data_IF_630686962802
#
_entry.id   IF_630686962802
#
_cell.length_a   1.000
_cell.length_b   1.000
_cell.length_c   1.000
_cell.angle_alpha   90.00
_cell.angle_beta   90.00
_cell.angle_gamma   90.00
#
_symmetry.space_group_name_H-M   'P 1'
#
loop_
_entity.id
_entity.type
_entity.pdbx_description
1 polymer ?
#
# COMPACT_ATOMS: atom_id res chain seq x y z
N UNK A 1 -14.51 12.86 -48.29
CA UNK A 1 -13.51 12.91 -47.40
C UNK A 1 -13.41 13.98 -45.80
N UNK A 2 -14.46 14.25 -44.95
CA UNK A 2 -14.22 15.20 -44.00
C UNK A 2 -14.89 14.66 -42.87
N UNK A 3 -16.26 13.37 -43.13
CA UNK A 3 -16.50 12.51 -42.05
C UNK A 3 -15.69 11.81 -41.00
N UNK A 4 -14.50 11.15 -42.06
CA UNK A 4 -13.33 10.66 -41.30
C UNK A 4 -12.55 10.80 -40.75
N UNK A 5 -11.90 12.22 -40.85
CA UNK A 5 -10.61 12.83 -40.43
C UNK A 5 -11.36 13.33 -38.77
N UNK A 6 -12.84 13.72 -38.50
CA UNK A 6 -13.18 13.59 -37.05
C UNK A 6 -13.05 13.00 -36.17
N UNK A 7 -13.14 11.57 -36.59
CA UNK A 7 -12.91 10.04 -35.72
C UNK A 7 -11.65 10.28 -35.38
N UNK A 8 -10.58 10.84 -35.89
CA UNK A 8 -9.12 10.28 -35.37
C UNK A 8 -8.67 11.36 -34.33
N UNK A 9 -9.95 12.70 -34.15
CA UNK A 9 -9.42 14.16 -32.99
C UNK A 9 -9.90 13.66 -31.81
N UNK A 10 -10.97 12.20 -31.52
CA UNK A 10 -11.95 11.90 -30.79
C UNK A 10 -10.78 11.22 -29.45
N UNK A 11 -10.16 10.35 -30.40
CA UNK A 11 -9.16 9.18 -29.87
C UNK A 11 -8.02 9.45 -29.17
N UNK A 12 -7.66 10.88 -28.88
CA UNK A 12 -6.18 11.51 -28.04
C UNK A 12 -6.33 11.86 -26.64
N UNK A 13 -7.33 11.42 -25.99
CA UNK A 13 -7.59 12.31 -24.64
C UNK A 13 -8.10 11.29 -23.80
N UNK A 14 -7.89 10.06 -23.66
CA UNK A 14 -7.68 9.03 -22.50
C UNK A 14 -6.12 8.73 -22.33
N UNK A 15 -5.59 9.89 -21.60
CA UNK A 15 -5.07 9.10 -20.72
C UNK A 15 -5.65 8.79 -19.44
N UNK A 16 -5.75 7.34 -19.18
CA UNK A 16 -6.30 6.79 -18.39
C UNK A 16 -4.59 6.81 -17.48
N UNK A 17 -5.60 7.70 -16.37
CA UNK A 17 -4.54 8.15 -15.16
C UNK A 17 -4.47 6.72 -14.36
N UNK A 18 -3.74 5.50 -14.57
CA UNK A 18 -4.00 4.43 -13.93
C UNK A 18 -3.23 4.51 -12.95
N UNK A 19 -4.37 4.93 -11.62
CA UNK A 19 -3.75 4.52 -10.24
C UNK A 19 -3.14 3.36 -9.85
N UNK A 20 -1.68 3.66 -9.23
CA UNK A 20 -1.07 2.52 -9.28
C UNK A 20 -1.94 1.52 -8.07
N UNK A 21 -1.98 0.27 -8.69
CA UNK A 21 -3.20 -0.66 -7.78
C UNK A 21 -2.08 -1.63 -7.02
N UNK A 22 -2.52 -1.54 -5.63
CA UNK A 22 -1.93 -2.34 -4.92
C UNK A 22 -1.67 -4.33 -5.12
N UNK A 23 -0.39 -4.77 -5.66
CA UNK A 23 0.21 -5.52 -5.59
C UNK A 23 0.57 -6.70 -4.67
N UNK A 24 0.14 -7.96 -5.02
CA UNK A 24 0.92 -8.71 -3.80
C UNK A 24 2.23 -9.75 -4.42
N UNK A 25 2.95 -9.41 -3.60
CA UNK A 25 4.86 -9.81 -4.47
C UNK A 25 5.42 -10.62 -3.07
N UNK A 26 6.31 -11.55 -3.45
CA UNK A 26 7.01 -12.12 -2.60
C UNK A 26 8.16 -11.31 -2.78
N UNK A 27 8.33 -10.99 -1.50
CA UNK A 27 9.59 -9.75 -0.79
C UNK A 27 10.68 -10.17 0.27
N UNK A 28 11.64 -9.84 0.71
CA UNK A 28 12.57 -10.18 1.63
C UNK A 28 11.98 -8.95 2.52
N UNK A 29 11.95 -9.46 3.41
CA UNK A 29 12.04 -8.60 5.30
C UNK A 29 12.69 -9.06 6.18
N UNK A 30 12.57 -8.70 7.18
CA UNK A 30 14.10 -8.99 8.19
C UNK A 30 12.96 -10.23 8.81
N UNK A 31 11.86 -11.04 8.41
CA UNK A 31 11.23 -12.18 8.62
C UNK A 31 11.56 -13.22 7.53
N UNK A 32 12.42 -12.89 6.63
CA UNK A 32 12.97 -13.82 5.52
C UNK A 32 11.69 -13.29 4.05
N UNK A 33 11.46 -14.26 3.06
CA UNK A 33 10.69 -13.32 2.33
C UNK A 33 9.14 -14.09 2.44
N UNK A 34 8.69 -13.14 2.57
CA UNK A 34 7.15 -12.91 3.07
C UNK A 34 6.51 -12.32 1.79
N UNK A 35 4.87 -12.91 1.90
CA UNK A 35 4.23 -12.03 0.83
C UNK A 35 3.93 -10.79 1.70
N UNK A 36 3.72 -9.99 0.51
CA UNK A 36 3.46 -8.76 1.22
C UNK A 36 2.49 -7.64 -0.29
N UNK A 37 2.26 -6.58 0.29
CA UNK A 37 1.22 -5.56 -0.83
C UNK A 37 2.03 -4.86 -0.81
N UNK A 38 2.59 -4.94 -2.16
CA UNK A 38 3.08 -3.29 -2.27
C UNK A 38 2.13 -1.83 -3.34
N UNK A 39 2.52 -0.96 -2.99
CA UNK A 39 1.73 0.24 -3.70
C UNK A 39 2.91 1.03 -4.29
N UNK A 40 2.99 1.56 -5.42
CA UNK A 40 3.67 2.78 -5.39
C UNK A 40 2.86 3.83 -5.47
N UNK A 41 3.42 5.09 -5.32
CA UNK A 41 2.96 6.59 -4.95
C UNK A 41 3.48 7.66 -5.78
N UNK A 42 3.73 7.70 -6.80
CA UNK A 42 4.29 8.62 -8.40
C UNK A 42 4.56 9.46 -7.58
N UNK A 43 5.96 10.13 -7.71
CA UNK A 43 5.78 11.36 -7.30
C UNK A 43 5.73 12.19 -5.97
N UNK A 44 5.90 11.00 -4.74
CA UNK A 44 6.38 10.57 -3.15
C UNK A 44 7.75 10.07 -2.86
N UNK A 45 8.49 11.23 -2.31
CA UNK A 45 9.43 10.44 -1.72
C UNK A 45 9.04 9.66 -0.48
N UNK A 46 10.15 8.70 -0.08
CA UNK A 46 10.16 7.92 1.58
C UNK A 46 9.30 8.67 2.72
N UNK A 47 9.96 9.74 2.99
CA UNK A 47 9.83 10.84 4.17
C UNK A 47 8.34 11.45 3.74
N UNK A 48 7.78 11.51 2.25
CA UNK A 48 6.42 11.43 2.52
C UNK A 48 5.85 10.46 2.56
N UNK A 49 5.92 9.05 2.44
CA UNK A 49 5.37 7.99 2.79
C UNK A 49 5.41 7.28 3.72
N UNK A 50 6.41 7.61 4.78
CA UNK A 50 6.59 7.44 5.79
C UNK A 50 6.08 8.14 7.12
N UNK A 51 5.69 9.49 6.58
CA UNK A 51 5.15 10.64 7.46
C UNK A 51 3.22 10.54 7.38
N UNK A 52 2.96 9.81 6.06
CA UNK A 52 1.74 9.78 5.78
C UNK A 52 0.90 8.14 6.78
N UNK A 53 1.77 7.02 6.08
CA UNK A 53 2.17 5.83 6.68
C UNK A 53 1.81 5.96 8.13
N UNK A 54 2.96 6.87 9.24
CA UNK A 54 2.56 7.06 10.20
C UNK A 54 1.43 7.67 11.16
N UNK A 55 0.61 8.78 10.36
CA UNK A 55 -0.34 9.21 10.44
C UNK A 55 -1.77 8.33 10.35
N UNK A 56 -1.63 7.67 9.03
CA UNK A 56 -2.55 6.59 9.10
C UNK A 56 -2.72 5.57 9.98
N UNK A 57 -1.96 4.81 10.35
CA UNK A 57 -1.66 3.59 11.35
C UNK A 57 -1.80 4.12 12.62
N UNK A 58 -1.60 5.28 13.36
CA UNK A 58 -1.60 6.11 14.28
C UNK A 58 -2.39 5.71 15.17
N UNK A 59 -3.61 5.17 15.02
CA UNK A 59 -4.84 4.58 15.50
C UNK A 59 -4.46 2.98 15.91
N UNK A 60 -3.99 2.01 15.26
CA UNK A 60 -3.91 0.66 14.92
C UNK A 60 -2.73 -0.10 16.31
N UNK A 61 -2.03 1.22 16.61
CA UNK A 61 -0.75 0.65 17.48
C UNK A 61 0.64 1.54 17.77
N UNK A 62 1.25 1.36 18.26
CA UNK A 62 2.95 2.12 18.67
C UNK A 62 3.67 1.57 17.37
N UNK A 63 3.69 2.96 16.80
CA UNK A 63 5.27 2.29 15.30
C UNK A 63 6.14 2.63 16.28
N UNK A 64 7.24 1.24 15.81
CA UNK A 64 8.61 1.26 15.78
C UNK A 64 9.21 1.36 14.83
N UNK A 65 10.64 1.11 14.78
CA UNK A 65 11.59 0.91 13.84
C UNK A 65 12.86 0.05 13.86
N UNK A 66 12.75 -0.65 13.13
CA UNK A 66 13.98 -1.81 12.76
C UNK A 66 14.64 -1.10 11.98
N UNK A 67 15.81 -0.25 12.71
CA UNK A 67 17.32 0.11 12.15
C UNK A 67 18.13 -0.12 11.07
N UNK A 68 18.05 -1.52 11.49
CA UNK A 68 19.04 -2.84 10.54
C UNK A 68 18.50 -3.16 9.12
N UNK A 69 16.95 -3.43 9.32
CA UNK A 69 15.85 -3.54 8.46
C UNK A 69 15.77 -2.74 7.74
N UNK A 70 15.46 -1.17 8.08
CA UNK A 70 15.10 -0.54 7.54
C UNK A 70 13.82 -0.66 7.79
N UNK A 71 12.61 -0.38 8.47
CA UNK A 71 11.37 -1.06 8.26
C UNK A 71 11.09 -0.41 9.82
N UNK A 72 9.73 -0.28 9.45
CA UNK A 72 8.97 0.20 10.29
C UNK A 72 7.62 -1.15 10.98
N UNK A 73 7.12 -0.98 11.97
CA UNK A 73 6.66 -2.07 12.98
C UNK A 73 5.51 -1.41 13.33
N UNK A 74 4.53 -2.64 13.62
CA UNK A 74 3.35 -2.39 14.43
C UNK A 74 3.23 -3.73 15.39
N UNK A 75 2.96 -3.86 16.17
CA UNK A 75 2.57 -5.09 16.82
C UNK A 75 1.66 -5.29 17.52
N UNK A 76 1.29 -6.35 17.39
CA UNK A 76 -0.16 -6.51 18.49
C UNK A 76 -1.25 -5.41 17.27
N UNK A 77 -1.38 -5.41 16.08
CA UNK A 77 -2.55 -4.20 15.46
C UNK A 77 -3.79 -4.69 15.47
N UNK A 78 -4.93 -4.21 16.18
CA UNK A 78 -6.23 -4.56 15.46
C UNK A 78 -6.46 -3.74 14.52
N UNK A 79 -7.16 -4.23 13.40
CA UNK A 79 -7.67 -3.52 12.28
C UNK A 79 -9.10 -4.06 12.08
N UNK A 80 -9.91 -3.99 12.51
CA UNK A 80 -11.46 -4.88 12.43
C UNK A 80 -11.44 -5.36 11.15
N UNK A 81 -11.28 -4.28 9.67
CA UNK A 81 -11.98 -4.82 8.76
C UNK A 81 -10.58 -5.90 7.98
N UNK A 82 -9.84 -6.06 8.50
CA UNK A 82 -8.93 -7.06 8.26
C UNK A 82 -9.38 -8.17 9.12
N UNK A 83 -8.93 -8.23 10.42
CA UNK A 83 -9.20 -9.60 11.00
C UNK A 83 -9.93 -9.68 12.38
N UNK A 84 -11.07 -8.63 12.17
CA UNK A 84 -12.02 -8.58 13.22
C UNK A 84 -11.34 -8.47 14.44
N UNK A 85 -11.46 -8.65 15.82
CA UNK A 85 -10.85 -8.18 17.16
C UNK A 85 -9.29 -9.16 17.24
N UNK A 86 -9.03 -9.92 16.29
CA UNK A 86 -7.49 -10.84 16.59
C UNK A 86 -5.94 -9.26 16.15
N UNK A 87 -5.17 -9.49 16.91
CA UNK A 87 -4.32 -8.63 16.76
C UNK A 87 -3.65 -10.09 15.60
N UNK A 88 -2.90 -8.61 14.81
CA UNK A 88 -2.07 -9.06 13.57
C UNK A 88 -0.35 -8.09 13.92
N UNK A 89 0.46 -8.50 13.53
CA UNK A 89 1.66 -7.43 13.09
C UNK A 89 1.50 -7.14 11.71
N UNK A 90 2.24 -5.71 11.99
CA UNK A 90 2.37 -5.24 10.66
C UNK A 90 3.96 -4.42 10.61
N UNK A 91 4.14 -4.93 9.38
CA UNK A 91 5.48 -4.52 9.03
C UNK A 91 5.79 -3.38 7.85
N UNK A 92 6.07 -2.90 7.75
CA UNK A 92 6.41 -2.10 6.53
C UNK A 92 7.99 -2.03 5.64
N UNK A 93 8.00 -1.53 5.14
CA UNK A 93 9.53 -1.36 3.77
C UNK A 93 9.19 -0.43 3.09
N UNK A 94 9.77 1.00 3.38
CA UNK A 94 9.85 2.08 1.82
C UNK A 94 10.59 1.96 1.23
N UNK A 95 10.72 1.53 -0.04
CA UNK A 95 11.85 1.88 -1.37
C UNK A 95 11.76 2.58 -2.15
N UNK A 96 12.09 3.94 -2.43
CA UNK A 96 11.89 4.77 -3.68
C UNK A 96 10.75 5.70 -3.30
N UNK A 97 9.66 5.30 -4.36
CA UNK A 97 8.34 5.41 -4.18
C UNK A 97 6.81 4.72 -3.73
N UNK A 98 7.71 3.80 -2.83
CA UNK A 98 6.59 2.41 -3.06
C UNK A 98 7.23 1.78 -1.01
N UNK A 99 5.66 1.23 -1.11
CA UNK A 99 5.44 1.02 0.35
C UNK A 99 5.47 -0.86 -0.07
N UNK A 100 5.99 -1.42 1.02
CA UNK A 100 5.22 -2.93 1.31
C UNK A 100 4.98 -3.18 2.29
N UNK A 101 3.77 -3.82 2.81
CA UNK A 101 3.04 -3.62 3.71
C UNK A 101 3.17 -5.28 4.16
N UNK A 102 3.84 -5.68 5.16
CA UNK A 102 3.43 -7.66 5.25
C UNK A 102 2.32 -7.34 6.62
N UNK A 103 1.45 -8.40 6.49
CA UNK A 103 0.73 -8.69 7.60
C UNK A 103 1.14 -10.24 8.28
N UNK A 104 1.53 -10.40 9.09
CA UNK A 104 1.24 -11.38 10.41
C UNK A 104 0.36 -11.66 11.14
N UNK A 105 -0.69 -12.86 10.70
CA UNK A 105 -1.91 -13.38 11.47
C UNK A 105 -1.24 -14.30 13.29
N UNK A 106 0.33 -13.69 13.08
CA UNK A 106 0.36 -15.35 14.13
C UNK A 106 0.43 -16.12 13.55
N UNK A 107 -0.27 -16.97 13.16
CA UNK A 107 -0.04 -18.71 12.21
C UNK A 107 0.29 -18.12 11.07
N UNK A 108 0.98 -16.78 10.39
CA UNK A 108 1.32 -17.25 8.92
C UNK A 108 1.21 -15.79 8.71
N UNK A 109 1.95 -15.22 7.45
CA UNK A 109 1.68 -14.02 6.61
C UNK A 109 0.67 -14.34 5.65
N UNK A 110 -0.30 -13.06 5.78
CA UNK A 110 -1.73 -13.26 5.52
C UNK A 110 -1.13 -13.16 3.98
N UNK A 111 -1.96 -14.05 2.61
CA UNK A 111 -1.59 -14.31 1.03
C UNK A 111 -2.95 -14.30 0.70
N UNK A 112 -3.11 -13.98 -0.76
CA UNK A 112 -4.65 -13.65 -1.24
C UNK A 112 -5.48 -14.98 -1.64
N UNK A 113 -4.36 -15.96 -1.39
CA UNK A 113 -4.46 -17.80 -1.48
C UNK A 113 -5.22 -18.32 -0.39
N UNK A 114 -4.53 -18.07 0.55
CA UNK A 114 -5.02 -18.74 2.13
C UNK A 114 -5.59 -17.87 2.88
N UNK A 115 -6.25 -16.50 2.45
CA UNK A 115 -6.75 -15.61 3.61
C UNK A 115 -7.28 -14.80 2.58
N UNK A 116 -8.33 -15.06 1.92
CA UNK A 116 -9.19 -14.46 0.72
C UNK A 116 -9.95 -13.20 1.34
N UNK A 117 -10.66 -13.40 2.32
CA UNK A 117 -11.41 -12.37 3.27
C UNK A 117 -10.23 -11.17 3.85
N UNK A 118 -9.68 -11.40 4.70
CA UNK A 118 -8.23 -11.00 5.11
C UNK A 118 -7.97 -9.84 4.15
N UNK A 119 -7.10 -10.71 2.92
CA UNK A 119 -6.38 -9.99 1.86
C UNK A 119 -7.59 -8.89 1.28
N UNK A 120 -8.52 -8.96 0.78
CA UNK A 120 -9.93 -8.38 0.86
C UNK A 120 -9.60 -7.08 1.70
N UNK A 121 -9.44 -7.17 2.79
CA UNK A 121 -9.24 -5.94 3.54
C UNK A 121 -8.10 -4.96 3.84
N UNK A 122 -7.12 -6.09 3.59
CA UNK A 122 -5.93 -5.63 3.49
C UNK A 122 -5.68 -4.40 1.79
N UNK A 123 -5.88 -5.05 0.95
CA UNK A 123 -6.23 -4.50 -0.36
C UNK A 123 -7.22 -2.93 -0.21
N UNK A 124 -8.24 -3.45 1.04
CA UNK A 124 -9.35 -1.54 0.70
C UNK A 124 -8.27 -0.93 1.91
N UNK A 125 -7.31 -1.39 2.99
CA UNK A 125 -6.60 -0.72 3.58
C UNK A 125 -5.73 -0.02 2.78
N UNK A 126 -4.67 -0.21 1.81
CA UNK A 126 -3.69 0.33 1.27
C UNK A 126 -3.97 0.66 -0.10
N UNK A 127 -5.43 0.53 -0.68
CA UNK A 127 -5.90 1.81 -1.17
C UNK A 127 -6.20 2.79 -0.50
N UNK A 128 -6.91 2.72 0.07
CA UNK A 128 -7.37 3.70 0.99
C UNK A 128 -5.76 4.75 1.56
N UNK A 129 -4.80 3.99 1.47
CA UNK A 129 -3.61 4.42 2.24
C UNK A 129 -3.35 4.74 1.14
N UNK A 130 -2.94 5.03 -0.12
CA UNK A 130 -2.97 5.42 -1.48
C UNK A 130 -3.54 6.93 -1.80
N UNK A 131 -5.15 6.31 -1.53
CA UNK A 131 -5.86 7.48 -1.50
C UNK A 131 -5.31 9.06 -0.32
N UNK A 132 -5.19 8.35 0.29
CA UNK A 132 -4.18 9.83 1.35
C UNK A 132 -2.94 10.17 1.20
N UNK A 133 -2.41 9.06 0.31
CA UNK A 133 -0.89 10.33 0.19
C UNK A 133 -1.21 10.56 -1.21
N UNK A 134 -1.88 9.91 -2.09
CA UNK A 134 -1.96 11.33 -3.32
C UNK A 134 -2.33 12.73 -2.69
N UNK A 135 -3.25 12.85 -2.04
CA UNK A 135 -3.78 14.12 -1.32
C UNK A 135 -3.04 15.20 -0.59
N UNK A 136 -1.52 14.57 -0.27
CA UNK A 136 -1.04 15.14 0.30
C UNK A 136 0.10 15.11 -0.48
N UNK A 137 0.66 14.98 -1.09
CA UNK A 137 1.58 15.65 -2.68
C UNK A 137 0.88 16.97 -3.03
N UNK A 138 2.22 17.58 -3.18
CA UNK A 138 2.45 18.84 -3.52
C UNK A 138 1.77 19.14 -4.40
N UNK A 139 0.71 19.76 -4.79
CA UNK A 139 0.34 20.21 -6.42
C UNK A 139 1.27 20.79 -7.41
N UNK A 140 2.42 20.65 -7.51
CA UNK A 140 2.91 21.36 -8.74
C UNK A 140 2.49 20.42 -10.34
N UNK A 141 0.98 21.56 -10.55
CA UNK A 141 1.30 21.14 -12.03
C UNK A 141 1.05 22.41 -12.48
#
# INVERSE_FOLDING_TARGET
MKQFVICFFFSLLIHVFSFAQPRENKLQMSLGIQNGLSVTIPDADEDLIDKVWKKYTKGYGKLARNKKAKEEYIEGAVIQSIHGSNAMDVYVSTEDNSITAFFDLKNGFLNSENNPMEFKGVLNLCRNFLMKSNEKKPAWI
#
